data_IF_219493464240
#
_entry.id   IF_219493464240
#
_cell.length_a   1.000
_cell.length_b   1.000
_cell.length_c   1.000
_cell.angle_alpha   90.00
_cell.angle_beta   90.00
_cell.angle_gamma   90.00
#
_symmetry.space_group_name_H-M   'P 1'
#
loop_
_entity.id
_entity.type
_entity.pdbx_description
1 polymer ?
#
# COMPACT_ATOMS: atom_id res chain seq x y z
N UNK A 1 -7.99 8.95 -6.79
CA UNK A 1 -8.29 8.43 -5.71
C UNK A 1 -7.35 9.18 -4.67
N UNK A 2 -8.17 9.93 -3.36
CA UNK A 2 -6.94 10.66 -2.25
C UNK A 2 -7.34 9.59 -1.25
N UNK A 3 -6.40 8.74 -0.51
CA UNK A 3 -6.52 8.04 0.03
C UNK A 3 -7.41 8.47 1.55
N UNK A 4 -8.09 7.70 2.24
CA UNK A 4 -9.14 8.25 3.15
C UNK A 4 -8.04 8.80 4.58
N UNK A 5 -8.56 9.51 5.35
CA UNK A 5 -7.53 9.91 6.17
C UNK A 5 -7.89 8.92 7.39
N UNK A 6 -8.57 7.99 7.58
CA UNK A 6 -8.55 6.40 8.26
C UNK A 6 -7.31 5.89 7.72
N UNK A 7 -7.29 5.55 7.04
CA UNK A 7 -5.98 4.56 6.34
C UNK A 7 -4.94 5.30 6.44
N UNK A 8 -4.59 6.64 6.02
CA UNK A 8 -3.47 7.52 6.43
C UNK A 8 -2.72 6.91 8.19
N UNK A 9 -4.02 7.27 9.03
CA UNK A 9 -3.62 6.82 10.16
C UNK A 9 -3.39 5.44 10.14
N UNK A 10 -3.64 4.42 9.92
CA UNK A 10 -3.43 2.99 10.06
C UNK A 10 -2.14 3.13 9.12
N UNK A 11 -1.46 3.29 8.14
CA UNK A 11 -0.34 3.34 7.71
C UNK A 11 0.47 3.27 8.61
N UNK A 12 0.35 5.39 9.59
CA UNK A 12 1.79 6.08 10.02
C UNK A 12 1.73 5.15 11.39
N UNK A 13 0.29 4.60 11.94
CA UNK A 13 0.67 3.76 13.51
C UNK A 13 1.13 2.35 12.84
N UNK A 14 0.93 1.56 11.62
CA UNK A 14 1.89 0.33 11.06
C UNK A 14 3.21 0.80 11.20
N UNK A 15 3.48 1.70 10.50
CA UNK A 15 5.20 2.36 10.60
C UNK A 15 5.85 2.81 11.79
N UNK A 16 4.91 3.64 12.51
CA UNK A 16 5.35 3.89 14.05
C UNK A 16 5.98 2.66 15.00
N UNK A 17 5.10 1.51 14.96
CA UNK A 17 5.15 0.00 15.21
C UNK A 17 6.37 0.02 15.15
N UNK A 18 6.52 -0.78 13.86
CA UNK A 18 7.70 -1.08 13.09
C UNK A 18 8.87 -0.07 13.80
N UNK A 19 8.85 0.55 14.08
CA UNK A 19 10.07 1.69 14.26
C UNK A 19 10.47 1.51 15.95
N UNK A 20 9.21 1.37 16.36
CA UNK A 20 9.33 1.13 18.05
C UNK A 20 10.23 -0.20 18.41
N UNK A 21 9.55 -1.19 17.65
CA UNK A 21 9.75 -2.80 17.71
C UNK A 21 11.62 -2.79 17.20
N UNK A 22 12.38 -1.77 16.99
CA UNK A 22 13.57 -1.66 16.36
C UNK A 22 14.34 -0.55 17.20
N UNK A 23 13.49 -0.29 17.89
CA UNK A 23 14.16 0.92 19.11
C UNK A 23 14.29 1.97 19.08
N UNK A 24 13.80 2.32 17.46
CA UNK A 24 13.25 3.85 17.20
C UNK A 24 12.09 4.91 18.02
N UNK A 25 12.14 5.10 19.10
CA UNK A 25 11.10 5.35 20.39
C UNK A 25 10.54 6.53 19.78
N UNK A 26 11.98 7.68 18.98
CA UNK A 26 11.66 8.98 18.94
C UNK A 26 10.85 9.12 17.26
N UNK A 27 11.43 8.26 16.27
CA UNK A 27 10.79 8.02 15.32
C UNK A 27 9.58 7.75 14.99
N UNK A 28 9.19 7.16 16.20
CA UNK A 28 8.39 6.72 16.04
C UNK A 28 6.54 7.28 15.96
N UNK A 29 7.23 8.40 17.30
CA UNK A 29 6.20 9.55 18.37
C UNK A 29 6.63 10.43 16.66
N UNK A 30 7.51 10.97 16.35
CA UNK A 30 7.68 11.81 14.67
C UNK A 30 6.37 11.48 14.17
N UNK A 31 6.69 9.79 13.34
CA UNK A 31 5.48 9.47 12.69
C UNK A 31 3.93 9.73 13.29
N UNK A 32 3.81 9.32 14.42
CA UNK A 32 2.51 8.81 15.11
C UNK A 32 1.95 10.74 15.04
N UNK A 33 3.01 11.86 15.16
CA UNK A 33 2.38 13.49 14.97
C UNK A 33 2.19 13.41 13.81
N UNK A 34 2.25 12.77 12.89
CA UNK A 34 2.44 12.99 11.36
C UNK A 34 3.86 13.99 10.74
N UNK A 35 4.41 13.95 11.48
CA UNK A 35 5.99 14.97 11.30
C UNK A 35 7.07 13.82 10.96
N UNK A 36 6.42 12.32 10.53
CA UNK A 36 8.03 11.53 9.92
C UNK A 36 7.33 10.65 8.37
N UNK A 37 6.34 11.41 7.46
CA UNK A 37 6.19 10.87 6.68
C UNK A 37 7.69 10.73 5.17
N UNK A 38 8.20 11.16 5.84
CA UNK A 38 9.68 11.23 4.94
C UNK A 38 10.59 10.16 5.07
N UNK A 39 10.21 9.40 6.84
CA UNK A 39 10.88 7.79 6.56
C UNK A 39 10.60 7.09 5.41
N UNK A 40 11.77 6.07 5.41
CA UNK A 40 11.30 5.22 3.90
C UNK A 40 10.59 4.47 4.56
N UNK A 41 9.86 3.78 5.42
CA UNK A 41 8.95 3.07 6.31
C UNK A 41 7.74 3.52 6.30
N UNK A 42 7.29 4.94 6.66
CA UNK A 42 6.66 5.79 5.81
C UNK A 42 5.86 5.90 4.74
N UNK A 43 6.79 6.10 3.68
CA UNK A 43 6.74 5.82 2.29
C UNK A 43 6.08 4.74 1.97
N UNK A 44 6.63 3.82 2.44
CA UNK A 44 6.98 2.55 1.85
C UNK A 44 5.53 2.07 2.68
N UNK A 45 4.97 2.26 3.58
CA UNK A 45 3.79 1.63 4.24
C UNK A 45 2.30 2.34 3.11
N UNK A 46 2.74 3.81 3.14
CA UNK A 46 1.56 5.12 1.92
C UNK A 46 1.73 4.11 0.86
N UNK A 47 2.71 4.42 0.17
CA UNK A 47 2.73 3.13 -1.63
C UNK A 47 2.38 1.60 -1.22
N UNK A 48 2.25 1.17 0.00
CA UNK A 48 1.11 -0.33 -0.29
C UNK A 48 0.10 0.02 -0.19
N UNK A 49 -0.56 1.12 0.82
CA UNK A 49 -1.81 1.24 1.04
C UNK A 49 -2.48 2.09 -0.58
N UNK A 50 -1.70 2.61 -0.90
CA UNK A 50 -2.24 2.85 -2.49
C UNK A 50 -2.39 2.20 -3.50
N UNK A 51 -1.43 1.39 -3.42
CA UNK A 51 -1.66 0.31 -4.55
C UNK A 51 -2.36 -0.74 -3.53
N UNK A 52 -3.29 -1.02 -2.40
CA UNK A 52 -4.28 -1.73 -2.00
C UNK A 52 -5.46 -1.26 -2.59
N UNK A 53 -5.50 0.19 -2.13
CA UNK A 53 -6.89 0.90 -2.30
C UNK A 53 -6.79 0.93 -4.39
N UNK A 54 -5.50 1.13 -5.17
CA UNK A 54 -6.20 1.11 -6.43
C UNK A 54 -6.18 -0.39 -6.85
N UNK A 55 -5.95 -1.30 -6.28
CA UNK A 55 -6.19 -2.75 -6.60
C UNK A 55 -7.96 -3.36 -6.22
N UNK A 56 -8.19 -2.91 -4.93
CA UNK A 56 -9.46 -2.83 -4.26
C UNK A 56 -10.71 -2.17 -5.79
N UNK A 57 -10.39 -1.13 -6.74
CA UNK A 57 -10.45 -0.71 -7.34
C UNK A 57 -10.76 -1.66 -8.91
N UNK A 58 -10.50 -2.85 -8.32
CA UNK A 58 -10.94 -4.13 -9.63
C UNK A 58 -9.59 -4.03 -10.64
N UNK A 59 -9.21 -5.17 -11.35
CA UNK A 59 -8.24 -5.60 -11.90
C UNK A 59 -9.06 -4.76 -13.37
N UNK A 60 -8.13 -3.74 -14.13
CA UNK A 60 -8.84 -3.84 -15.63
C UNK A 60 -8.85 -5.16 -15.98
N UNK A 61 -9.76 -5.31 -16.22
CA UNK A 61 -9.94 -7.20 -17.27
C UNK A 61 -9.08 -7.03 -18.46
N UNK A 62 -7.95 -7.44 -18.40
CA UNK A 62 -7.07 -7.70 -19.37
C UNK A 62 -7.79 -7.75 -20.31
N UNK A 63 -7.46 -7.43 -21.68
CA UNK A 63 -7.86 -8.07 -22.97
C UNK A 63 -7.05 -8.97 -23.07
N UNK A 64 -7.40 -10.30 -22.94
CA UNK A 64 -6.62 -11.43 -22.99
C UNK A 64 -5.98 -11.39 -24.40
N UNK A 65 -4.42 -11.50 -23.86
CA UNK A 65 -3.50 -11.19 -25.25
C UNK A 65 -3.76 -12.62 -25.88
N UNK A 66 -4.31 -12.02 -26.93
CA UNK A 66 -4.34 -12.74 -28.20
C UNK A 66 -2.97 -13.11 -28.91
N UNK A 67 -2.61 -14.23 -28.31
CA UNK A 67 -0.85 -14.53 -29.33
C UNK A 67 -1.56 -15.26 -30.63
N UNK A 68 -1.13 -14.66 -31.39
CA UNK A 68 -1.78 -15.28 -32.85
C UNK A 68 -3.60 -15.53 -32.71
N UNK A 69 -4.16 -14.84 -32.48
CA UNK A 69 -5.73 -14.88 -32.83
C UNK A 69 -6.30 -15.84 -31.87
N UNK A 70 -6.02 -16.71 -30.96
CA UNK A 70 -6.15 -17.09 -30.13
C UNK A 70 -6.53 -16.94 -28.59
N UNK A 71 -7.76 -16.57 -27.78
CA UNK A 71 -7.96 -16.53 -26.42
C UNK A 71 -7.28 -17.33 -25.49
N UNK A 72 -6.63 -17.31 -25.01
CA UNK A 72 -6.12 -17.82 -23.45
C UNK A 72 -7.03 -17.47 -22.59
N UNK A 73 -8.07 -18.10 -22.24
CA UNK A 73 -9.01 -18.31 -20.83
C UNK A 73 -8.61 -19.76 -20.67
N UNK A 74 -7.54 -19.36 -19.04
CA UNK A 74 -7.70 -20.55 -18.74
C UNK A 74 -8.60 -20.75 -17.43
N UNK A 75 -9.06 -22.32 -18.13
CA UNK A 75 -9.89 -22.82 -16.92
C UNK A 75 -9.01 -23.55 -15.82
N UNK A 76 -9.60 -23.42 -14.50
CA UNK A 76 -9.10 -23.56 -13.72
C UNK A 76 -9.88 -24.13 -12.39
N UNK A 77 -10.13 -25.00 -11.58
CA UNK A 77 -10.90 -25.39 -10.74
C UNK A 77 -11.06 -25.24 -9.35
#
# INVERSE_FOLDING_TARGET
MTPDPDDLRAARAAAAKLLAQQGYHREAAMVLAGEGDDFSEVRTALALLGILAAGAASPPSQPAKLRNGRRLAGEEC
#
